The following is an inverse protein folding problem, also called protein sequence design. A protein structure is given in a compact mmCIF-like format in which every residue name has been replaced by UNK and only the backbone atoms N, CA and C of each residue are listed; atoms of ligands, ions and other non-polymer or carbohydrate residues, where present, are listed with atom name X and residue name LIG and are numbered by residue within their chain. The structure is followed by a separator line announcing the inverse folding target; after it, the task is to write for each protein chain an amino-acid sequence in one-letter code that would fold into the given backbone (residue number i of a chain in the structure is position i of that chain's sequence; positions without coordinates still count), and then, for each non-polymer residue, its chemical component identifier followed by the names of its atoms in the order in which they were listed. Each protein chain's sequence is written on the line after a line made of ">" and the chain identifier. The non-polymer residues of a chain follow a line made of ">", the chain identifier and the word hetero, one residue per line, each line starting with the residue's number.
data_IF_102397111293
#
_entry.id   IF_102397111293
#
_cell.length_a   1.000
_cell.length_b   1.000
_cell.length_c   1.000
_cell.angle_alpha   90.00
_cell.angle_beta   90.00
_cell.angle_gamma   90.00
#
_symmetry.space_group_name_H-M   'P 1'
#
loop_
_entity.id
_entity.type
_entity.pdbx_description
1 polymer ?
#
# COMPACT_ATOMS: atom_id res chain seq x y z
N UNK A 1 20.45 -9.32 -2.60
CA UNK A 1 19.57 -7.98 -3.09
C UNK A 1 18.55 -7.46 -1.77
N UNK A 2 18.61 -6.83 -1.32
CA UNK A 2 17.93 -6.24 -0.05
C UNK A 2 16.20 -5.92 -0.74
N UNK A 3 15.37 -6.88 -0.46
CA UNK A 3 14.10 -7.02 -0.77
C UNK A 3 13.30 -5.56 -0.15
N UNK A 4 12.97 -4.53 -0.96
CA UNK A 4 12.22 -2.81 -0.50
C UNK A 4 10.59 -2.96 -0.33
N UNK A 5 10.57 -3.96 -1.44
CA UNK A 5 9.21 -3.52 -1.37
C UNK A 5 8.63 -4.99 -2.57
N UNK A 6 7.11 -5.40 -2.43
CA UNK A 6 6.20 -6.60 -2.92
C UNK A 6 5.12 -6.26 -3.29
N UNK A 7 4.88 -5.84 -4.42
CA UNK A 7 3.57 -4.78 -4.89
C UNK A 7 2.57 -6.54 -5.60
N UNK A 8 1.47 -6.72 -4.96
CA UNK A 8 0.42 -7.70 -5.33
C UNK A 8 -0.94 -7.27 -5.58
N UNK A 9 -1.71 -8.48 -6.07
CA UNK A 9 -3.14 -8.44 -6.73
C UNK A 9 -3.56 -10.17 -6.44
N UNK A 10 -4.29 -9.51 -5.56
CA UNK A 10 -5.69 -10.26 -5.14
C UNK A 10 -6.91 -10.29 -5.93
N UNK A 11 -7.44 -11.38 -6.88
CA UNK A 11 -8.51 -10.99 -7.76
C UNK A 11 -9.27 -11.70 -7.49
N UNK A 12 -9.33 -12.91 -6.29
CA UNK A 12 -10.36 -13.50 -5.59
C UNK A 12 -11.26 -12.48 -4.64
N UNK A 13 -10.30 -12.24 -3.31
CA UNK A 13 -10.65 -10.94 -2.50
C UNK A 13 -10.79 -9.32 -3.45
N UNK A 14 -10.52 -8.93 -4.03
CA UNK A 14 -10.25 -8.04 -4.99
C UNK A 14 -9.46 -6.82 -4.23
N UNK A 15 -8.48 -7.23 -4.19
CA UNK A 15 -7.34 -6.90 -3.14
C UNK A 15 -6.29 -6.25 -4.05
N UNK A 16 -5.44 -4.81 -4.71
CA UNK A 16 -4.23 -4.39 -4.78
C UNK A 16 -3.41 -4.41 -3.41
N UNK A 17 -2.91 -4.71 -3.16
CA UNK A 17 -1.39 -4.14 -2.07
C UNK A 17 -0.12 -4.44 -2.37
N UNK A 18 0.56 -3.55 -0.94
CA UNK A 18 2.08 -3.46 -1.09
C UNK A 18 2.47 -3.89 0.15
N UNK A 19 3.41 -4.75 0.10
CA UNK A 19 4.32 -5.21 1.71
C UNK A 19 6.09 -4.53 1.27
N UNK A 20 6.37 -3.81 2.09
CA UNK A 20 6.88 -2.68 2.81
C UNK A 20 8.06 -3.24 3.83
N UNK A 21 9.35 -3.78 3.31
CA UNK A 21 10.44 -4.38 3.92
C UNK A 21 11.66 -3.26 4.68
N UNK A 22 11.91 -3.10 5.84
CA UNK A 22 13.28 -2.84 6.27
C UNK A 22 14.06 -4.22 6.86
N UNK A 23 15.30 -3.42 6.32
CA UNK A 23 16.41 -5.03 6.91
C UNK A 23 15.83 -6.43 6.26
N UNK A 24 15.15 -6.84 5.36
CA UNK A 24 14.35 -8.38 4.96
C UNK A 24 13.29 -8.49 6.04
N UNK A 25 12.77 -7.98 6.44
CA UNK A 25 11.42 -7.50 7.53
C UNK A 25 10.64 -6.53 7.27
N UNK A 26 9.34 -7.32 6.90
CA UNK A 26 7.96 -6.76 6.59
C UNK A 26 7.93 -5.43 7.54
N UNK A 27 8.05 -4.11 7.38
CA UNK A 27 7.57 -3.17 8.40
C UNK A 27 5.88 -2.54 8.34
N UNK A 28 5.54 -2.73 6.86
CA UNK A 28 3.95 -1.90 7.02
C UNK A 28 3.55 -2.68 5.70
N UNK A 29 2.29 -2.78 5.43
CA UNK A 29 1.29 -3.39 4.37
C UNK A 29 0.36 -2.50 3.83
N UNK A 30 -0.22 -2.05 2.83
CA UNK A 30 -1.11 -1.51 2.07
C UNK A 30 -2.05 -1.58 1.08
N UNK A 31 -3.39 -1.77 1.66
CA UNK A 31 -4.10 -2.43 0.85
C UNK A 31 -5.25 -1.81 0.54
N UNK A 32 -5.81 -1.70 -0.88
CA UNK A 32 -7.20 -0.77 -1.66
C UNK A 32 -7.60 -2.26 -2.18
N UNK A 33 -9.08 -2.53 -1.43
CA UNK A 33 -9.75 -3.19 -2.14
C UNK A 33 -10.85 -2.39 -3.29
N UNK A 34 -10.64 -3.00 -4.38
CA UNK A 34 -11.48 -2.60 -5.69
C UNK A 34 -13.08 -3.28 -5.87
N UNK A 35 -13.68 -2.86 -6.53
CA UNK A 35 -14.84 -3.25 -6.96
C UNK A 35 -15.18 -3.07 -8.35
N UNK A 36 -14.20 -2.40 -9.31
CA UNK A 36 -14.31 -2.69 -10.68
C UNK A 36 -12.97 -2.43 -11.53
N UNK A 37 -13.05 -2.07 -12.58
CA UNK A 37 -11.36 -2.21 -13.70
C UNK A 37 -10.91 -0.43 -13.61
N UNK A 38 -11.92 0.49 -13.38
CA UNK A 38 -11.58 1.65 -12.84
C UNK A 38 -10.98 1.93 -11.11
N UNK A 39 -11.69 1.36 -10.53
CA UNK A 39 -10.93 1.36 -8.95
C UNK A 39 -10.06 0.57 -8.96
N UNK A 40 -9.71 -1.09 -9.50
CA UNK A 40 -8.21 -1.32 -9.67
C UNK A 40 -7.51 -0.63 -10.04
N UNK A 41 -7.59 0.03 -11.05
CA UNK A 41 -6.09 1.31 -12.00
C UNK A 41 -6.37 2.24 -10.86
N UNK A 42 -6.93 2.90 -10.84
CA UNK A 42 -6.67 3.82 -9.35
C UNK A 42 -5.71 3.04 -7.96
N UNK A 43 -6.02 2.11 -7.60
CA UNK A 43 -5.87 1.54 -6.63
C UNK A 43 -4.12 0.61 -7.18
N UNK A 44 -3.76 0.27 -8.15
CA UNK A 44 -2.35 0.13 -8.36
C UNK A 44 -1.50 1.25 -8.84
N UNK A 45 -2.07 2.45 -8.89
CA UNK A 45 -1.19 3.76 -9.13
C UNK A 45 -0.89 4.18 -7.63
N UNK A 46 -1.83 4.62 -6.98
CA UNK A 46 -1.69 4.65 -5.70
C UNK A 46 -1.18 3.89 -4.88
N UNK A 47 -0.94 2.66 -4.79
CA UNK A 47 -0.26 1.55 -3.69
C UNK A 47 1.11 1.81 -4.50
N UNK A 48 1.29 1.76 -6.13
CA UNK A 48 3.00 2.01 -6.46
C UNK A 48 3.27 3.26 -6.31
N UNK A 49 2.73 4.91 -6.07
CA UNK A 49 2.95 5.80 -5.41
C UNK A 49 4.06 5.56 -4.24
N UNK A 50 2.85 4.96 -3.50
CA UNK A 50 3.59 4.87 -1.83
C UNK A 50 4.69 3.83 -1.91
N UNK A 51 4.69 3.05 -2.43
CA UNK A 51 5.86 2.60 -2.72
C UNK A 51 7.64 3.42 -3.05
N UNK A 52 7.08 4.12 -3.69
CA UNK A 52 7.82 5.10 -4.10
C UNK A 52 8.47 6.25 -2.53
N UNK A 53 7.26 6.48 -2.27
CA UNK A 53 7.68 7.34 -0.93
C UNK A 53 8.88 6.49 0.19
N UNK A 54 7.96 5.00 0.23
CA UNK A 54 8.89 4.25 0.69
C UNK A 54 10.33 4.42 0.56
N UNK A 55 10.87 3.99 -0.70
CA UNK A 55 12.08 4.56 -1.15
C UNK A 55 13.04 5.65 -1.28
N UNK A 56 12.07 6.57 -0.61
CA UNK A 56 12.25 7.71 -0.60
C UNK A 56 12.86 8.15 1.08
N UNK A 57 13.08 6.95 1.81
CA UNK A 57 13.08 6.51 3.45
C UNK A 57 11.76 7.36 4.23
N UNK A 58 10.91 7.31 3.74
CA UNK A 58 9.68 7.82 4.74
C UNK A 58 9.74 7.09 6.00
N UNK A 59 9.69 7.31 6.60
CA UNK A 59 8.62 6.53 8.07
C UNK A 59 7.87 5.59 7.71
N UNK A 60 7.78 4.38 8.49
CA UNK A 60 6.12 3.98 7.84
C UNK A 60 5.13 4.38 8.75
N UNK A 61 5.44 5.73 9.32
CA UNK A 61 4.16 6.13 10.46
C UNK A 61 3.81 7.50 9.47
N UNK A 62 4.85 8.02 8.85
CA UNK A 62 4.62 9.01 7.69
C UNK A 62 3.94 8.59 6.51
N UNK A 63 3.96 7.01 6.14
CA UNK A 63 3.66 6.33 4.76
C UNK A 63 2.38 6.31 5.52
N UNK A 64 1.74 5.51 6.13
CA UNK A 64 0.46 5.40 6.78
C UNK A 64 -0.14 6.35 6.90
N UNK A 65 0.15 7.33 7.36
CA UNK A 65 -0.64 8.75 7.07
C UNK A 65 -0.97 9.22 5.93
N UNK A 66 0.17 9.17 4.76
CA UNK A 66 0.15 9.41 3.56
C UNK A 66 -1.11 8.82 2.87
N UNK A 67 -1.01 7.34 2.82
CA UNK A 67 -2.11 6.14 2.62
C UNK A 67 -2.76 6.95 2.94
N UNK A 68 -3.71 6.54 4.21
CA UNK A 68 -4.77 6.68 4.91
C UNK A 68 -5.34 8.03 4.54
N UNK A 69 -4.84 9.11 3.89
CA UNK A 69 -5.19 10.47 3.49
C UNK A 69 -5.16 10.72 1.77
N UNK A 70 -4.58 9.41 1.19
CA UNK A 70 -4.90 9.82 -0.31
C UNK A 70 -6.24 10.16 -0.74
N UNK A 71 -5.88 11.71 -1.44
CA UNK A 71 -6.95 12.15 -1.69
C UNK A 71 -8.04 10.72 -3.07
N UNK A 72 -6.95 10.29 -3.61
CA UNK A 72 -7.65 9.31 -4.78
C UNK A 72 -8.26 8.70 -4.40
N UNK A 73 -7.98 7.96 -3.30
CA UNK A 73 -8.74 6.78 -2.77
C UNK A 73 -10.03 7.05 -2.22
N UNK A 74 -9.53 8.27 -0.71
CA UNK A 74 -10.48 8.73 -0.22
C UNK A 74 -11.87 8.98 -0.87
N UNK A 75 -11.72 9.90 -2.02
CA UNK A 75 -12.74 10.67 -2.92
C UNK A 75 -13.68 9.73 -4.18
N UNK A 76 -12.55 8.28 -4.34
CA UNK A 76 -13.13 7.19 -4.44
C UNK A 76 -14.27 6.66 -3.60
N UNK A 77 -14.46 6.72 -2.49
CA UNK A 77 -15.16 5.61 -1.12
C UNK A 77 -14.32 4.13 -1.15
N UNK A 78 -13.48 4.33 -1.93
CA UNK A 78 -13.06 2.45 -1.39
C UNK A 78 -12.63 2.18 -0.32
N UNK A 79 -12.92 0.87 0.35
CA UNK A 79 -12.10 0.50 1.22
C UNK A 79 -10.52 0.36 1.58
N UNK A 80 -9.66 1.17 1.78
CA UNK A 80 -8.16 0.93 1.97
C UNK A 80 -7.56 1.15 3.63
N UNK A 81 -6.20 0.51 3.58
CA UNK A 81 -5.99 0.48 5.06
C UNK A 81 -4.66 0.07 5.08
N UNK A 82 -3.92 0.34 6.07
CA UNK A 82 -2.49 0.22 6.40
C UNK A 82 -2.19 -0.29 7.88
N UNK A 83 -1.38 -1.65 7.62
CA UNK A 83 -1.26 -2.68 9.03
C UNK A 83 0.41 -2.75 9.35
N UNK A 84 1.08 -2.14 10.31
CA UNK A 84 2.07 -2.41 10.74
C UNK A 84 1.97 -3.74 10.68
N UNK A 85 3.54 -3.94 11.00
CA UNK A 85 4.20 -5.27 11.83
C UNK A 85 5.34 -4.96 12.29
N UNK A 86 5.07 -5.35 13.68
CA UNK A 86 6.43 -5.26 14.96
C UNK A 86 6.99 -6.34 15.01
N UNK A 87 7.91 -6.16 15.25
CA UNK A 87 8.11 -8.18 16.11
C UNK A 87 7.75 -7.87 17.18
N UNK A 88 7.33 -8.97 17.45
CA UNK A 88 7.16 -9.97 18.94
C UNK A 88 8.17 -10.07 19.58
#
# INVERSE_FOLDING_TARGET
>A
MKRDGILGHDPSEKIIFCFLFENDEKVISLFVRYSDENTMNIAKQSVTLHSLFWKSDTSAQNLKELFETDPSLVNLGVEFWAEFFSKQ
#
